data_IF_811120782675
#
_entry.id   IF_811120782675
#
_cell.length_a   1.000
_cell.length_b   1.000
_cell.length_c   1.000
_cell.angle_alpha   90.00
_cell.angle_beta   90.00
_cell.angle_gamma   90.00
#
_symmetry.space_group_name_H-M   'P 1'
#
loop_
_entity.id
_entity.type
_entity.pdbx_description
1 polymer ?
#
# COMPACT_ATOMS: atom_id res chain seq x y z
N UNK A 1 -3.92 -9.11 -20.21
CA UNK A 1 -3.05 -8.73 -20.10
C UNK A 1 -3.62 -6.85 -19.90
N UNK A 2 -4.83 -6.40 -19.38
CA UNK A 2 -4.99 -5.01 -19.17
C UNK A 2 -5.64 -4.81 -18.08
N UNK A 3 -6.11 -5.87 -17.12
CA UNK A 3 -7.03 -5.98 -15.91
C UNK A 3 -5.35 -5.77 -14.53
N UNK A 4 -3.94 -6.70 -14.50
CA UNK A 4 -3.00 -6.70 -14.28
C UNK A 4 -2.61 -5.02 -13.89
N UNK A 5 -2.60 -4.11 -15.23
CA UNK A 5 -1.96 -2.81 -14.93
C UNK A 5 -2.73 -2.33 -14.46
N UNK A 6 -4.17 -1.76 -14.42
CA UNK A 6 -5.35 -1.24 -13.86
C UNK A 6 -5.15 -1.39 -12.40
N UNK A 7 -4.87 -2.87 -12.00
CA UNK A 7 -4.90 -3.10 -10.56
C UNK A 7 -3.54 -2.81 -9.75
N UNK A 8 -3.11 -2.88 -10.80
CA UNK A 8 -1.35 -2.02 -10.04
C UNK A 8 -1.43 -0.74 -10.04
N UNK A 9 -2.01 0.21 -10.82
CA UNK A 9 -2.57 1.14 -10.67
C UNK A 9 -2.91 1.68 -9.04
N UNK A 10 -4.58 0.76 -9.52
CA UNK A 10 -5.14 1.43 -8.31
C UNK A 10 -4.48 1.33 -7.18
N UNK A 11 -4.23 -0.23 -6.41
CA UNK A 11 -3.37 -0.67 -5.19
C UNK A 11 -2.13 0.21 -5.36
N UNK A 12 -1.47 0.93 -6.15
CA UNK A 12 -0.48 2.11 -6.03
C UNK A 12 -1.30 2.99 -5.59
N UNK A 13 -2.29 3.39 -5.81
CA UNK A 13 -2.85 4.80 -5.83
C UNK A 13 -2.95 4.67 -4.09
N UNK A 14 -4.00 3.66 -3.74
CA UNK A 14 -4.14 3.07 -2.28
C UNK A 14 -3.38 3.46 -1.09
N UNK A 15 -2.03 2.49 -1.85
CA UNK A 15 -0.94 2.28 -0.91
C UNK A 15 0.01 4.02 -0.22
N UNK A 16 -0.25 4.96 -1.83
CA UNK A 16 0.03 6.28 -1.29
C UNK A 16 -0.57 6.84 -0.21
N UNK A 17 -2.25 6.94 -0.71
CA UNK A 17 -2.95 7.38 0.25
C UNK A 17 -3.02 7.04 1.21
N UNK A 18 -2.56 6.13 1.99
CA UNK A 18 -2.59 5.39 3.30
C UNK A 18 -1.69 5.80 3.67
N UNK A 19 -0.29 5.80 3.10
CA UNK A 19 1.15 6.48 3.56
C UNK A 19 0.92 7.97 3.87
N UNK A 20 0.34 8.58 2.92
CA UNK A 20 0.31 10.33 3.20
C UNK A 20 -0.50 10.25 4.68
N UNK A 21 -1.26 9.75 4.73
CA UNK A 21 -2.28 9.65 6.17
C UNK A 21 -1.98 9.52 7.50
N UNK A 22 -0.78 8.68 7.36
CA UNK A 22 0.14 8.58 8.64
C UNK A 22 1.46 8.88 8.58
N UNK A 23 1.77 10.05 7.56
CA UNK A 23 3.08 10.44 7.66
C UNK A 23 4.32 9.23 7.45
N UNK A 24 3.92 8.43 6.52
CA UNK A 24 5.12 7.45 6.04
C UNK A 24 5.48 7.70 4.70
N UNK A 25 6.43 8.26 4.80
CA UNK A 25 7.32 8.31 3.17
C UNK A 25 7.52 7.18 2.86
N UNK A 26 7.55 7.27 0.98
CA UNK A 26 7.33 6.07 0.22
C UNK A 26 9.02 6.53 -0.26
N UNK A 27 10.29 5.68 0.11
CA UNK A 27 11.40 5.90 -0.48
C UNK A 27 11.30 5.42 -1.95
N UNK A 28 11.35 4.12 -2.18
CA UNK A 28 10.99 3.03 -2.94
C UNK A 28 9.66 1.97 -3.13
N UNK A 29 9.27 2.07 -3.84
CA UNK A 29 8.08 1.03 -4.62
C UNK A 29 8.36 0.45 -5.66
N UNK A 30 7.97 -0.57 -5.63
CA UNK A 30 8.35 -1.94 -6.74
C UNK A 30 6.96 -2.92 -6.62
N UNK A 31 6.07 -2.63 -7.69
CA UNK A 31 4.74 -3.76 -7.41
C UNK A 31 5.04 -5.22 -8.85
N UNK A 32 5.31 -5.77 -8.12
CA UNK A 32 5.92 -7.43 -8.83
C UNK A 32 4.47 -8.24 -8.65
N UNK A 33 4.45 -9.27 -10.18
CA UNK A 33 3.31 -10.00 -10.42
C UNK A 33 2.62 -10.32 -9.26
N UNK A 34 2.79 -10.08 -7.90
CA UNK A 34 2.36 -11.62 -7.05
C UNK A 34 2.84 -11.07 -5.66
N UNK A 35 3.56 -10.04 -5.38
CA UNK A 35 3.65 -9.15 -4.09
C UNK A 35 4.28 -7.29 -4.72
N UNK A 36 4.31 -6.66 -3.40
CA UNK A 36 5.00 -5.58 -3.83
C UNK A 36 6.08 -5.21 -2.41
N UNK A 37 7.42 -4.96 -3.44
CA UNK A 37 8.11 -4.36 -2.47
C UNK A 37 8.03 -2.68 -2.36
N UNK A 38 8.20 -2.49 -0.69
CA UNK A 38 8.19 -1.35 -0.72
C UNK A 38 9.64 -0.42 0.69
N UNK A 39 10.49 0.75 0.44
CA UNK A 39 11.16 0.53 0.91
C UNK A 39 10.31 1.78 1.62
N UNK A 40 9.94 2.43 2.76
CA UNK A 40 9.08 2.90 4.02
C UNK A 40 9.93 3.51 5.14
N UNK A 41 10.12 5.09 5.08
CA UNK A 41 10.09 5.61 6.05
C UNK A 41 9.26 6.30 7.48
N UNK A 42 9.10 6.03 8.36
CA UNK A 42 8.05 6.57 9.43
C UNK A 42 9.08 7.12 10.65
N UNK A 43 7.69 7.58 11.57
CA UNK A 43 8.11 8.15 12.81
C UNK A 43 8.68 6.96 13.61
N UNK A 44 9.53 6.26 14.79
CA UNK A 44 9.79 5.56 15.80
C UNK A 44 8.70 5.54 16.26
N UNK A 45 7.84 6.25 16.84
CA UNK A 45 6.36 6.13 17.66
C UNK A 45 5.81 5.03 17.38
N UNK A 46 5.52 4.89 16.18
CA UNK A 46 4.82 3.46 15.56
C UNK A 46 6.14 2.41 15.42
N UNK A 47 5.46 1.44 16.26
CA UNK A 47 5.63 -0.15 15.89
C UNK A 47 5.80 -0.97 14.51
N UNK A 48 6.68 -1.64 13.83
CA UNK A 48 6.23 -2.41 12.87
C UNK A 48 5.31 -3.27 12.30
N UNK A 49 4.79 -3.77 13.24
CA UNK A 49 3.74 -4.75 13.49
C UNK A 49 2.07 -3.48 13.42
N UNK A 50 2.36 -2.71 13.62
CA UNK A 50 1.27 -1.66 13.39
C UNK A 50 1.46 -1.14 12.38
N UNK A 51 2.18 -0.63 11.63
CA UNK A 51 2.63 0.23 10.39
C UNK A 51 1.97 -1.27 8.95
N UNK A 52 2.83 -1.89 9.90
CA UNK A 52 2.26 -3.31 8.49
C UNK A 52 0.72 -3.71 8.61
N UNK A 53 0.26 -3.61 9.45
CA UNK A 53 -0.84 -3.68 9.70
C UNK A 53 -2.11 -3.27 9.28
N UNK A 54 -1.70 -1.69 9.39
CA UNK A 54 -2.57 -0.45 8.96
C UNK A 54 -1.93 -0.89 7.70
N UNK A 55 -1.40 -0.71 7.12
CA UNK A 55 -1.26 -0.93 5.29
C UNK A 55 -2.03 -2.28 4.89
N UNK A 56 -1.29 -3.37 5.63
CA UNK A 56 -2.58 -4.67 4.58
C UNK A 56 -3.66 -4.61 5.10
N UNK A 57 -4.22 -4.30 6.26
CA UNK A 57 -5.80 -4.04 6.70
C UNK A 57 -6.51 -3.05 6.08
N UNK A 58 -6.20 -1.94 5.64
CA UNK A 58 -6.41 -0.74 4.88
C UNK A 58 -6.54 -1.15 3.67
N UNK A 59 -5.38 -1.53 2.97
CA UNK A 59 -5.44 -1.45 1.29
C UNK A 59 -6.20 -3.10 0.78
N UNK A 60 -7.29 -3.52 1.77
CA UNK A 60 -7.32 -5.02 1.74
C UNK A 60 -9.02 -4.71 1.82
N UNK A 61 -9.12 -3.63 2.73
CA UNK A 61 -10.87 -3.22 2.39
C UNK A 61 -10.98 -2.26 1.69
N UNK A 62 -9.80 -1.37 0.78
CA UNK A 62 -10.25 -0.38 -0.56
C UNK A 62 -10.44 -1.38 -1.51
N UNK A 63 -9.29 -2.46 -1.56
CA UNK A 63 -9.78 -3.56 -2.92
C UNK A 63 -10.52 -4.27 -2.81
N UNK A 64 -11.49 -4.51 -1.75
CA UNK A 64 -12.59 -5.58 -1.52
C UNK A 64 -13.84 -4.22 -2.12
N UNK A 65 -13.51 -2.86 -1.69
CA UNK A 65 -14.86 -2.24 -2.18
C UNK A 65 -14.83 -1.71 -3.21
N UNK A 66 -13.72 -2.00 -4.15
CA UNK A 66 -13.61 -1.91 -5.49
C UNK A 66 -14.83 -2.74 -6.00
N UNK A 67 -15.45 -2.79 -6.54
CA UNK A 67 -16.70 -3.45 -6.84
C UNK A 67 -16.69 -4.18 -8.26
N UNK A 68 -15.99 -5.22 -8.47
CA UNK A 68 -16.31 -5.93 -9.14
C UNK A 68 -17.74 -6.83 -8.72
#
# INVERSE_FOLDING_TARGET
MVIYGQIKKDIGQILRKLCEQKDIEIIEAEACPDHIHMLISFSPKYSISYVMGYLKGKSSLFSTDTRI
#
